data_IF_854318314548
#
_entry.id   IF_854318314548
#
_cell.length_a   1.000
_cell.length_b   1.000
_cell.length_c   1.000
_cell.angle_alpha   90.00
_cell.angle_beta   90.00
_cell.angle_gamma   90.00
#
_symmetry.space_group_name_H-M   'P 1'
#
loop_
_entity.id
_entity.type
_entity.pdbx_description
1 polymer ?
#
# COMPACT_ATOMS: atom_id res chain seq x y z
N UNK A 1 -7.39 16.48 10.62
CA UNK A 1 -8.49 15.50 10.64
C UNK A 1 -8.01 13.95 10.46
N UNK A 2 -8.16 13.10 11.18
CA UNK A 2 -7.62 11.45 10.79
C UNK A 2 -8.23 11.08 9.48
N UNK A 3 -7.71 10.67 8.82
CA UNK A 3 -7.83 9.59 7.32
C UNK A 3 -7.86 8.27 7.87
N UNK A 4 -9.38 8.11 8.05
CA UNK A 4 -10.03 6.70 8.06
C UNK A 4 -9.32 5.91 6.87
N UNK A 5 -8.31 5.14 7.21
CA UNK A 5 -8.27 4.63 6.34
C UNK A 5 -8.69 3.13 6.00
N UNK A 6 -9.71 3.20 4.86
CA UNK A 6 -10.59 1.58 5.10
C UNK A 6 -9.52 0.50 4.27
N UNK A 7 -9.10 -0.77 5.50
CA UNK A 7 -8.72 -2.04 5.25
C UNK A 7 -9.17 -2.33 3.52
N UNK A 8 -7.75 -2.59 3.13
CA UNK A 8 -8.15 -3.49 1.36
C UNK A 8 -8.79 -5.02 1.62
N UNK A 9 -9.51 -5.11 0.87
CA UNK A 9 -10.70 -6.68 0.81
C UNK A 9 -10.12 -7.84 0.10
N UNK A 10 -9.92 -8.65 0.22
CA UNK A 10 -9.24 -9.42 -0.50
C UNK A 10 -9.47 -9.52 -2.07
N UNK A 11 -11.25 -8.90 -2.07
CA UNK A 11 -11.83 -8.74 -3.98
C UNK A 11 -11.13 -7.54 -4.30
N UNK A 12 -10.22 -6.38 -3.26
CA UNK A 12 -9.83 -5.06 -3.88
C UNK A 12 -8.34 -5.44 -4.35
N UNK A 13 -7.89 -6.38 -3.69
CA UNK A 13 -6.22 -6.85 -4.19
C UNK A 13 -6.50 -7.59 -4.84
N UNK A 14 -7.21 -8.19 -5.49
CA UNK A 14 -7.30 -9.59 -6.51
C UNK A 14 -7.77 -8.26 -8.04
N UNK A 15 -8.65 -7.76 -7.62
CA UNK A 15 -8.77 -6.68 -8.61
C UNK A 15 -7.94 -5.24 -9.17
N UNK A 16 -7.24 -5.14 -8.15
CA UNK A 16 -5.92 -4.73 -8.75
C UNK A 16 -5.07 -5.10 -9.86
N UNK A 17 -5.45 -3.82 -10.84
CA UNK A 17 -4.74 -4.14 -12.48
C UNK A 17 -3.31 -3.43 -12.40
N UNK A 18 -2.32 -3.95 -13.00
CA UNK A 18 -1.21 -2.96 -13.26
C UNK A 18 -1.82 -1.63 -14.19
N UNK A 19 -0.90 -0.46 -13.69
CA UNK A 19 -1.15 0.73 -14.66
C UNK A 19 0.16 0.89 -15.20
N UNK A 20 0.01 2.04 -16.58
CA UNK A 20 1.46 2.52 -17.01
C UNK A 20 2.55 3.05 -16.19
N UNK A 21 1.54 3.34 -14.78
CA UNK A 21 3.12 3.92 -13.66
C UNK A 21 2.74 2.81 -12.37
N UNK A 22 3.57 2.91 -11.41
CA UNK A 22 3.73 1.88 -9.99
C UNK A 22 2.86 2.50 -9.37
N UNK A 23 1.72 2.14 -8.87
CA UNK A 23 0.67 2.96 -8.16
C UNK A 23 0.67 2.08 -6.24
N UNK A 24 0.07 2.70 -5.30
CA UNK A 24 0.03 2.51 -4.20
C UNK A 24 -1.50 2.25 -3.67
N UNK A 25 -1.71 0.96 -3.29
CA UNK A 25 -2.96 1.00 -2.38
C UNK A 25 -3.01 0.80 -1.06
N UNK A 26 -3.78 1.83 0.31
CA UNK A 26 -3.69 1.73 1.74
C UNK A 26 -3.77 0.99 2.15
N UNK A 27 -3.50 -0.38 2.79
CA UNK A 27 -4.68 -1.10 3.93
C UNK A 27 -4.58 -0.71 4.84
N UNK A 28 -3.91 0.59 5.49
CA UNK A 28 -3.72 1.04 6.61
C UNK A 28 -3.02 0.92 7.68
N UNK A 29 -2.51 1.96 8.59
CA UNK A 29 -1.83 1.13 9.81
C UNK A 29 0.02 1.69 8.94
N UNK A 30 0.57 2.25 7.62
CA UNK A 30 1.58 2.34 6.93
C UNK A 30 1.74 1.19 6.01
N UNK A 31 0.36 0.08 6.37
CA UNK A 31 0.69 -1.22 5.00
C UNK A 31 -0.03 -0.87 3.51
N UNK A 32 0.83 -1.16 3.05
CA UNK A 32 0.46 -0.73 1.40
C UNK A 32 0.56 -1.75 0.57
N UNK A 33 -0.19 -1.74 -0.31
CA UNK A 33 -0.13 -2.61 -1.31
C UNK A 33 0.42 -1.82 -2.81
N UNK A 34 1.35 -2.30 -3.18
CA UNK A 34 2.61 -1.80 -4.47
C UNK A 34 2.06 -2.72 -5.64
N UNK A 35 1.37 -2.42 -6.52
CA UNK A 35 0.87 -2.70 -8.12
C UNK A 35 1.92 -1.96 -9.31
N UNK A 36 3.28 -3.04 -9.76
CA UNK A 36 3.89 -2.65 -10.90
C UNK A 36 3.47 -2.44 -12.13
N UNK A 37 3.87 -1.91 -13.14
CA UNK A 37 2.97 -1.98 -14.60
C UNK A 37 3.15 -3.30 -15.72
N UNK A 38 4.19 -4.50 -14.84
CA UNK A 38 4.35 -5.32 -15.04
C UNK A 38 3.89 -6.42 -14.39
N UNK A 39 2.29 -6.46 -13.72
CA UNK A 39 1.71 -6.98 -12.76
C UNK A 39 2.04 -7.78 -11.34
N UNK A 40 3.23 -7.10 -11.15
CA UNK A 40 3.76 -7.86 -9.78
C UNK A 40 3.39 -6.73 -8.58
N UNK A 41 2.61 -7.27 -7.72
CA UNK A 41 2.05 -7.03 -6.51
C UNK A 41 2.85 -7.54 -5.09
N UNK A 42 3.30 -6.45 -4.79
CA UNK A 42 4.05 -6.62 -3.59
C UNK A 42 3.61 -5.29 -2.14
N UNK A 43 3.85 -6.06 -1.19
CA UNK A 43 3.40 -5.08 -0.27
C UNK A 43 4.49 -4.43 0.49
N UNK A 44 4.32 -3.22 1.00
CA UNK A 44 5.45 -1.93 1.69
C UNK A 44 4.32 -1.97 2.83
N UNK A 45 5.27 -1.96 3.68
CA UNK A 45 5.07 -1.44 5.36
C UNK A 45 5.67 0.29 5.22
N UNK A 46 5.11 1.37 5.10
CA UNK A 46 5.69 2.42 5.57
C UNK A 46 5.77 3.40 7.01
N UNK A 47 6.98 2.97 7.80
CA UNK A 47 7.44 3.47 8.93
C UNK A 47 7.75 4.03 9.53
N UNK A 48 7.81 4.96 10.51
CA UNK A 48 9.04 5.50 11.21
C UNK A 48 9.75 4.21 12.14
N UNK A 49 11.30 4.62 12.19
CA UNK A 49 12.09 4.10 12.89
C UNK A 49 11.93 4.47 14.51
N UNK A 50 11.29 3.49 15.40
CA UNK A 50 10.70 4.13 16.69
C UNK A 50 11.48 4.85 17.54
N UNK A 51 13.05 4.54 17.43
CA UNK A 51 14.26 5.71 18.12
C UNK A 51 14.57 6.73 17.74
N UNK A 52 14.52 6.93 15.79
CA UNK A 52 15.42 7.62 15.82
C UNK A 52 13.97 8.52 14.88
N UNK A 53 12.85 8.41 14.76
CA UNK A 53 11.85 9.18 13.85
C UNK A 53 12.22 9.38 12.26
N UNK A 54 13.23 8.27 11.80
CA UNK A 54 13.46 8.85 10.41
C UNK A 54 12.82 7.54 9.91
N UNK A 55 12.35 7.91 8.52
CA UNK A 55 11.93 6.88 7.71
C UNK A 55 12.74 5.98 7.06
#
# INVERSE_FOLDING_TARGET
>A
MAKLTKPLTNTEVKQAKPKEKVYKLSDGGGLLLRVKPNGFKTWIFDYYKPHTKSR
#
